data_IF_370981141547
#
_entry.id   IF_370981141547
#
_cell.length_a   1.000
_cell.length_b   1.000
_cell.length_c   1.000
_cell.angle_alpha   90.00
_cell.angle_beta   90.00
_cell.angle_gamma   90.00
#
_symmetry.space_group_name_H-M   'P 1'
#
loop_
_entity.id
_entity.type
_entity.pdbx_description
1 polymer ?
#
# COMPACT_ATOMS: atom_id res chain seq x y z
N UNK A 1 12.38 2.04 -10.97
CA UNK A 1 11.56 1.82 -9.70
C UNK A 1 11.33 3.25 -8.69
N UNK A 2 12.13 4.33 -8.64
CA UNK A 2 11.73 5.30 -7.34
C UNK A 2 10.52 6.40 -8.63
N UNK A 3 11.07 6.45 -10.16
CA UNK A 3 10.15 7.21 -10.89
C UNK A 3 8.95 6.36 -11.18
N UNK A 4 8.87 4.78 -11.11
CA UNK A 4 7.69 4.18 -11.36
C UNK A 4 6.87 4.00 -9.93
N UNK A 5 7.24 4.54 -8.91
CA UNK A 5 6.79 4.27 -7.70
C UNK A 5 6.19 6.14 -7.58
N UNK A 6 6.94 7.10 -8.00
CA UNK A 6 6.33 8.34 -8.15
C UNK A 6 5.23 8.26 -8.87
N UNK A 7 5.62 8.13 -10.06
CA UNK A 7 3.75 7.32 -11.36
C UNK A 7 2.73 6.90 -10.44
N UNK A 8 3.08 6.28 -9.61
CA UNK A 8 1.71 5.60 -9.11
C UNK A 8 1.00 6.49 -7.78
N UNK A 9 2.31 6.77 -7.24
CA UNK A 9 1.95 8.02 -6.04
C UNK A 9 0.58 8.53 -6.46
N UNK A 10 1.44 9.28 -8.01
CA UNK A 10 0.42 10.25 -8.86
C UNK A 10 -0.80 9.77 -9.20
N UNK A 11 -1.30 8.49 -9.04
CA UNK A 11 -2.52 8.00 -9.46
C UNK A 11 -3.35 8.06 -8.00
N UNK A 12 -2.78 8.34 -6.80
CA UNK A 12 -3.62 8.59 -5.76
C UNK A 12 -4.38 10.04 -5.78
N UNK A 13 -3.74 10.97 -5.64
CA UNK A 13 -4.75 12.44 -6.10
C UNK A 13 -5.70 12.43 -7.40
N UNK A 14 -4.76 11.10 -8.33
CA UNK A 14 -5.75 11.63 -9.70
C UNK A 14 -6.79 10.67 -9.52
N UNK A 15 -6.81 9.61 -9.07
CA UNK A 15 -8.44 9.10 -8.31
C UNK A 15 -9.11 10.11 -7.65
N UNK A 16 -8.65 10.96 -6.64
CA UNK A 16 -9.45 11.99 -6.07
C UNK A 16 -10.39 13.18 -6.72
N UNK A 17 -9.73 13.13 -7.63
CA UNK A 17 -9.89 14.06 -8.70
C UNK A 17 -10.64 13.49 -9.73
N UNK A 18 -10.72 12.47 -10.38
CA UNK A 18 -11.57 11.83 -10.98
C UNK A 18 -12.87 11.33 -10.60
N UNK A 19 -12.66 10.47 -9.46
CA UNK A 19 -13.82 10.52 -8.46
C UNK A 19 -14.62 11.44 -8.02
N UNK A 20 -13.67 12.82 -7.52
CA UNK A 20 -14.18 13.88 -7.39
C UNK A 20 -14.98 14.52 -8.17
N UNK A 21 -14.94 14.67 -9.58
CA UNK A 21 -15.10 15.39 -10.71
C UNK A 21 -16.70 14.18 -11.06
N UNK A 22 -16.78 13.23 -11.02
CA UNK A 22 -18.65 12.11 -10.88
C UNK A 22 -18.88 12.48 -9.46
N UNK A 23 -18.79 13.18 -8.75
CA UNK A 23 -19.17 13.41 -7.62
C UNK A 23 -19.95 14.97 -7.56
N UNK A 24 -20.85 15.37 -6.16
CA UNK A 24 -21.31 16.51 -6.58
C UNK A 24 -19.82 17.42 -6.24
N UNK A 25 -19.87 18.70 -6.25
CA UNK A 25 -18.91 19.60 -5.87
C UNK A 25 -18.76 19.40 -4.51
N UNK A 26 -20.08 19.99 -3.50
CA UNK A 26 -19.84 19.67 -2.57
C UNK A 26 -18.94 18.59 -1.52
N UNK A 27 -19.11 17.50 -2.16
CA UNK A 27 -18.27 15.93 -1.84
C UNK A 27 -16.99 15.84 -2.34
N UNK A 28 -16.16 16.71 -3.32
CA UNK A 28 -14.89 16.98 -3.92
C UNK A 28 -14.09 16.82 -2.36
N UNK A 29 -13.93 17.78 -1.54
CA UNK A 29 -13.21 18.19 -0.65
C UNK A 29 -13.26 16.65 0.29
N UNK A 30 -14.50 15.92 0.24
CA UNK A 30 -14.49 14.87 1.73
C UNK A 30 -13.60 13.72 0.33
N UNK A 31 -13.37 13.63 -1.11
CA UNK A 31 -12.56 13.14 -1.79
C UNK A 31 -11.28 12.84 -1.55
N UNK A 32 -11.05 14.18 -1.22
CA UNK A 32 -9.48 14.76 -1.46
C UNK A 32 -9.09 13.62 -0.22
N UNK A 33 -10.04 14.32 0.90
CA UNK A 33 -9.40 13.83 2.60
C UNK A 33 -8.96 12.28 2.51
N UNK A 34 -10.34 11.45 2.06
CA UNK A 34 -10.34 10.40 1.78
C UNK A 34 -9.56 9.50 1.11
N UNK A 35 -9.12 9.73 0.02
CA UNK A 35 -7.98 9.82 -0.52
C UNK A 35 -6.56 9.84 -0.11
N UNK A 36 -6.20 11.39 0.62
CA UNK A 36 -5.05 11.22 1.03
C UNK A 36 -4.92 10.70 2.64
N UNK A 37 -5.89 10.50 3.33
CA UNK A 37 -5.57 10.24 4.37
C UNK A 37 -5.36 7.91 3.77
N UNK A 38 -5.61 7.49 2.79
CA UNK A 38 -5.37 6.75 2.85
C UNK A 38 -3.89 5.89 2.36
N UNK A 39 -3.10 6.98 1.90
CA UNK A 39 -1.64 7.56 1.49
C UNK A 39 -0.87 7.65 3.16
N UNK A 40 -1.39 8.12 4.16
CA UNK A 40 -0.21 8.79 5.44
C UNK A 40 -0.99 7.39 6.20
N UNK A 41 -2.09 6.99 6.25
CA UNK A 41 -2.00 5.85 7.17
C UNK A 41 -1.79 4.71 6.62
N UNK A 42 -1.79 4.15 5.41
CA UNK A 42 -0.97 2.89 4.90
C UNK A 42 0.29 3.00 5.03
N UNK A 43 1.01 3.80 4.44
CA UNK A 43 1.94 4.25 4.85
C UNK A 43 2.98 3.63 6.09
N UNK A 44 2.08 4.22 6.94
CA UNK A 44 2.82 3.99 8.43
C UNK A 44 2.30 2.52 8.87
N UNK A 45 1.39 1.63 8.84
CA UNK A 45 1.04 0.30 8.48
C UNK A 45 1.65 -0.24 8.09
N UNK A 46 2.43 -0.13 6.88
CA UNK A 46 3.15 -0.80 5.70
C UNK A 46 4.40 -0.90 6.39
N UNK A 47 4.74 0.15 7.15
CA UNK A 47 6.40 0.38 7.46
C UNK A 47 6.13 -0.47 8.91
N UNK A 48 5.32 -0.75 9.48
CA UNK A 48 5.21 -1.13 10.61
C UNK A 48 5.39 -2.40 10.15
N UNK A 49 4.45 -3.31 9.80
CA UNK A 49 4.24 -4.59 9.66
C UNK A 49 3.86 -5.02 7.98
N UNK A 50 3.52 -3.74 7.40
CA UNK A 50 2.77 -4.61 6.23
C UNK A 50 3.77 -5.08 4.98
N UNK A 51 4.40 -4.34 5.45
CA UNK A 51 5.17 -4.96 4.04
C UNK A 51 6.07 -6.62 3.87
N UNK A 52 6.60 -6.42 5.93
CA UNK A 52 6.99 -8.03 6.15
C UNK A 52 5.73 -9.01 6.16
N UNK A 53 4.66 -8.56 6.19
CA UNK A 53 3.02 -9.63 6.26
C UNK A 53 3.14 -9.79 4.34
N UNK A 54 3.25 -8.89 3.68
CA UNK A 54 3.36 -9.48 2.12
C UNK A 54 4.73 -10.06 1.51
N UNK A 55 5.82 -9.82 2.13
CA UNK A 55 7.04 -10.08 1.21
C UNK A 55 7.90 -10.58 2.48
N UNK A 56 7.68 -11.19 3.63
CA UNK A 56 7.84 -12.33 4.48
C UNK A 56 8.38 -13.06 4.66
N UNK A 57 8.81 -14.37 5.37
CA UNK A 57 8.65 -15.83 4.93
C UNK A 57 7.31 -16.21 5.33
N UNK A 58 6.93 -17.57 4.81
CA UNK A 58 5.20 -17.87 4.66
C UNK A 58 5.25 -18.44 6.09
N UNK A 59 4.77 -18.10 6.51
CA UNK A 59 3.63 -18.66 7.83
C UNK A 59 2.57 -18.46 7.73
N UNK A 60 1.98 -20.02 8.15
CA UNK A 60 0.48 -20.70 8.22
C UNK A 60 -0.27 -21.06 6.90
N UNK A 61 0.74 -21.65 6.32
CA UNK A 61 0.50 -22.38 5.10
C UNK A 61 0.53 -21.46 3.98
N UNK A 62 1.19 -20.27 4.01
CA UNK A 62 1.21 -19.50 2.91
C UNK A 62 0.62 -18.40 3.19
N UNK A 63 -0.61 -17.97 4.17
CA UNK A 63 -1.15 -17.27 3.82
C UNK A 63 -0.81 -15.78 4.68
N UNK A 64 1.24 -15.44 5.49
CA UNK A 64 0.94 -14.18 5.87
C UNK A 64 2.62 -14.54 6.12
N UNK A 65 3.11 -13.40 5.90
CA UNK A 65 4.85 -13.65 5.94
C UNK A 65 4.62 -12.76 7.22
N UNK A 66 5.68 -13.29 8.24
CA UNK A 66 5.80 -12.41 9.63
C UNK A 66 7.45 -12.97 10.00
N UNK A 67 7.52 -11.44 10.37
CA UNK A 67 8.57 -11.40 11.27
C UNK A 67 10.05 -10.68 10.93
N UNK A 68 9.93 -10.60 9.51
CA UNK A 68 11.50 -10.78 9.44
C UNK A 68 11.88 -8.97 8.48
N UNK A 69 10.81 -8.82 8.43
CA UNK A 69 11.07 -7.54 7.72
C UNK A 69 10.32 -6.08 8.75
N UNK A 70 9.80 -6.58 9.47
CA UNK A 70 9.04 -5.93 10.61
C UNK A 70 9.75 -4.37 10.95
N UNK A 71 9.12 -3.48 11.12
CA UNK A 71 9.29 -2.01 10.94
C UNK A 71 10.43 -1.34 10.14
N UNK A 72 10.70 -2.25 8.27
CA UNK A 72 11.78 -2.03 7.69
C UNK A 72 12.91 -2.47 8.07
N UNK A 73 13.10 -3.54 9.30
CA UNK A 73 14.17 -4.27 9.70
C UNK A 73 14.70 -4.90 8.48
N UNK A 74 15.88 -4.85 8.33
CA UNK A 74 16.70 -5.48 7.11
C UNK A 74 16.47 -5.61 6.02
N UNK A 75 16.16 -4.43 5.59
CA UNK A 75 15.92 -3.44 4.38
C UNK A 75 16.88 -2.36 3.86
N UNK A 76 17.55 -2.12 5.08
CA UNK A 76 18.27 -0.65 4.39
C UNK A 76 19.95 -1.71 4.20
N UNK A 77 20.16 -1.37 2.77
CA UNK A 77 20.99 -1.89 2.47
C UNK A 77 20.93 -3.41 1.57
N UNK A 78 20.00 -4.05 1.44
CA UNK A 78 19.55 -5.16 1.61
C UNK A 78 19.33 -4.74 -0.01
N UNK A 79 19.72 -5.89 -0.95
CA UNK A 79 19.01 -6.37 -2.33
C UNK A 79 17.93 -7.62 -2.78
N UNK A 80 17.04 -7.05 -3.35
CA UNK A 80 16.00 -8.12 -3.77
C UNK A 80 16.38 -8.62 -5.12
N UNK A 81 16.32 -9.78 -5.29
CA UNK A 81 16.16 -10.40 -6.67
C UNK A 81 17.50 -11.82 -6.87
N UNK A 82 17.42 -12.30 -8.25
CA UNK A 82 18.39 -13.32 -8.49
C UNK A 82 20.14 -12.65 -8.07
N UNK A 83 20.15 -13.64 -6.93
CA UNK A 83 21.52 -14.20 -5.75
C UNK A 83 21.35 -13.79 -4.30
N UNK A 84 19.74 -13.46 -3.75
CA UNK A 84 19.61 -13.10 -2.35
C UNK A 84 19.04 -14.95 -1.74
N UNK A 85 19.43 -15.20 -0.92
CA UNK A 85 18.20 -16.42 -0.08
C UNK A 85 16.54 -15.87 0.30
N UNK A 86 16.32 -14.57 -0.02
CA UNK A 86 15.01 -13.93 0.02
C UNK A 86 14.54 -13.15 -0.95
N UNK A 87 13.79 -13.81 -2.25
CA UNK A 87 13.48 -13.16 -3.41
C UNK A 87 12.54 -12.74 -3.87
N UNK A 88 11.61 -12.17 -3.15
CA UNK A 88 10.28 -11.15 -3.50
C UNK A 88 10.23 -11.01 -5.26
N UNK A 89 11.40 -11.10 -5.87
CA UNK A 89 11.12 -10.25 -7.28
C UNK A 89 11.83 -11.58 -7.96
N UNK A 90 10.64 -12.04 -9.71
CA UNK A 90 11.13 -13.21 -9.97
C UNK A 90 11.85 -12.14 -11.44
N UNK A 91 12.16 -11.05 -10.95
CA UNK A 91 13.01 -10.72 -12.47
C UNK A 91 14.53 -10.89 -12.56
N UNK A 92 15.37 -10.52 -13.67
CA UNK A 92 16.89 -11.53 -13.72
C UNK A 92 17.55 -10.11 -12.79
N UNK A 93 17.22 -9.29 -12.83
CA UNK A 93 18.02 -7.82 -11.92
C UNK A 93 17.53 -7.73 -10.36
N UNK A 94 19.43 -7.63 -9.73
CA UNK A 94 19.12 -7.29 -8.64
C UNK A 94 18.62 -6.11 -8.29
N UNK A 95 17.81 -5.47 -7.34
CA UNK A 95 16.96 -4.03 -6.76
C UNK A 95 17.49 -3.86 -5.64
N UNK A 96 17.46 -2.37 -5.17
CA UNK A 96 17.81 -1.82 -3.65
C UNK A 96 16.58 -2.54 -3.36
N UNK A 97 16.44 -2.93 -1.99
CA UNK A 97 15.19 -3.46 -1.23
C UNK A 97 14.15 -2.12 -0.94
N UNK A 98 15.18 -1.49 -0.27
CA UNK A 98 14.10 0.17 -0.04
C UNK A 98 12.95 0.54 -1.22
N UNK A 99 14.01 0.51 -2.77
CA UNK A 99 13.06 1.02 -3.63
C UNK A 99 12.00 0.18 -4.04
N UNK A 100 12.16 -1.33 -3.53
CA UNK A 100 10.60 -2.40 -4.39
C UNK A 100 9.82 -2.12 -3.06
N UNK A 101 10.59 -1.92 -1.52
CA UNK A 101 9.50 -0.58 -0.51
C UNK A 101 8.55 -0.34 -0.94
N UNK A 102 9.17 0.92 -1.31
CA UNK A 102 8.42 2.02 -2.20
C UNK A 102 7.72 2.19 -3.09
N UNK A 103 7.75 0.84 -4.04
CA UNK A 103 7.21 0.30 -4.97
C UNK A 103 6.03 0.11 -5.12
N UNK A 104 6.39 -1.26 -4.16
CA UNK A 104 4.92 -1.97 -3.60
C UNK A 104 3.96 -1.31 -2.37
N UNK A 105 4.01 -0.27 -2.03
CA UNK A 105 3.56 0.73 -0.98
C UNK A 105 2.52 1.38 -1.94
N UNK A 106 2.97 1.93 -2.66
CA UNK A 106 2.12 2.72 -3.98
C UNK A 106 0.99 1.72 -4.11
N UNK A 107 1.40 0.69 -4.34
CA UNK A 107 -0.22 -0.21 -4.60
C UNK A 107 -1.04 -0.35 -3.38
N UNK A 108 -0.64 -0.77 -2.27
CA UNK A 108 -0.84 -0.69 -0.89
C UNK A 108 -1.88 0.32 -0.60
N UNK A 109 -1.32 1.84 -1.12
CA UNK A 109 -2.30 3.14 -1.07
C UNK A 109 -3.17 2.88 -2.18
N UNK A 110 -3.14 2.79 -3.31
CA UNK A 110 -3.93 2.56 -4.18
C UNK A 110 -5.42 2.08 -4.66
N UNK A 111 -5.14 0.79 -3.63
CA UNK A 111 -6.14 -0.16 -3.48
C UNK A 111 -7.77 0.46 -2.51
N UNK A 112 -7.56 0.56 -1.51
CA UNK A 112 -8.41 1.01 -0.83
C UNK A 112 -8.73 2.74 -0.85
N UNK A 113 -8.12 3.50 -1.69
CA UNK A 113 -8.09 4.73 -2.07
C UNK A 113 -9.33 4.84 -3.34
N UNK A 114 -9.33 3.50 -4.20
CA UNK A 114 -10.33 3.05 -5.13
C UNK A 114 -12.02 2.75 -4.67
N UNK A 115 -11.62 2.07 -3.59
CA UNK A 115 -12.99 1.69 -2.68
C UNK A 115 -13.49 3.18 -2.12
N UNK A 116 -12.91 4.31 -2.18
CA UNK A 116 -13.04 5.65 -1.39
C UNK A 116 -14.49 6.07 -2.55
N UNK A 117 -13.99 5.58 -4.07
CA UNK A 117 -14.87 6.17 -5.23
C UNK A 117 -15.98 5.84 -5.04
N UNK A 118 -16.58 4.92 -4.37
CA UNK A 118 -17.97 3.80 -4.12
C UNK A 118 -18.48 4.65 -3.02
N UNK A 119 -18.00 4.90 -1.92
CA UNK A 119 -18.54 5.30 -0.70
C UNK A 119 -18.29 6.81 -0.46
N UNK A 120 -17.77 7.57 -1.40
CA UNK A 120 -17.42 8.77 -1.33
C UNK A 120 -18.51 9.51 -0.35
N UNK A 121 -20.19 9.80 -0.63
CA UNK A 121 -21.13 10.34 -0.59
C UNK A 121 -21.94 9.73 1.23
N UNK A 122 -21.47 8.73 1.73
CA UNK A 122 -21.88 7.63 2.48
C UNK A 122 -21.25 7.70 4.02
N UNK A 123 -20.28 7.94 3.82
CA UNK A 123 -19.49 7.61 4.83
C UNK A 123 -18.87 9.08 5.98
N UNK A 124 -18.31 8.60 7.06
CA UNK A 124 -18.12 9.31 7.99
C UNK A 124 -16.27 9.26 8.08
N UNK A 125 -15.65 10.10 8.19
CA UNK A 125 -14.14 10.35 7.93
C UNK A 125 -13.14 9.07 8.61
N UNK A 126 -13.87 9.37 9.83
CA UNK A 126 -13.25 8.23 11.08
C UNK A 126 -13.79 7.05 10.87
N UNK A 127 -14.72 6.83 10.13
CA UNK A 127 -15.71 5.38 10.09
C UNK A 127 -14.71 5.08 8.98
N UNK A 128 -14.59 5.50 7.96
CA UNK A 128 -13.50 5.57 6.46
C UNK A 128 -11.65 5.02 7.12
N UNK A 129 -11.59 5.72 8.02
CA UNK A 129 -10.37 5.60 8.12
C UNK A 129 -10.17 3.94 9.23
N UNK A 130 -11.11 3.99 10.18
CA UNK A 130 -10.75 2.74 10.65
C UNK A 130 -11.02 1.70 9.76
N UNK A 131 -11.87 1.67 9.05
CA UNK A 131 -12.09 0.92 7.81
C UNK A 131 -10.56 0.48 6.42
N UNK A 132 -9.86 1.33 6.66
CA UNK A 132 -8.86 1.50 5.83
C UNK A 132 -7.69 0.60 6.76
N UNK A 133 -7.58 0.86 7.93
CA UNK A 133 -6.89 0.09 8.86
C UNK A 133 -7.13 -1.40 8.47
N UNK A 134 -8.35 -1.68 9.16
CA UNK A 134 -9.08 -3.26 9.17
C UNK A 134 -8.68 -4.09 7.51
N UNK A 135 -9.05 -2.92 6.86
CA UNK A 135 -9.24 -3.69 5.12
C UNK A 135 -7.85 -4.03 4.56
N UNK A 136 -6.73 -2.94 4.85
CA UNK A 136 -6.07 -3.26 4.72
C UNK A 136 -4.59 -4.55 5.59
N UNK A 137 -4.92 -4.54 6.84
CA UNK A 137 -3.88 -5.14 7.68
C UNK A 137 -5.21 -6.99 7.32
N UNK A 138 -6.33 -7.51 7.18
CA UNK A 138 -6.97 -7.98 7.11
C UNK A 138 -7.13 -8.64 5.49
N UNK A 139 -6.98 -8.02 4.49
CA UNK A 139 -7.46 -8.23 3.29
C UNK A 139 -6.35 -7.98 2.18
N UNK A 140 -5.82 -7.05 2.28
CA UNK A 140 -4.72 -6.01 1.41
C UNK A 140 -3.16 -7.24 1.81
N UNK A 141 -2.90 -7.29 2.90
CA UNK A 141 -1.79 -7.88 3.35
C UNK A 141 -1.18 -9.28 3.15
N UNK A 142 -2.77 -9.89 3.36
CA UNK A 142 -2.59 -11.74 3.10
C UNK A 142 -3.03 -11.42 1.52
N UNK A 143 -3.78 -10.96 1.01
CA UNK A 143 -3.51 -11.22 -0.64
C UNK A 143 -2.38 -10.86 -1.08
N UNK A 144 -1.76 -10.01 -0.80
CA UNK A 144 -0.35 -9.50 -1.31
C UNK A 144 0.60 -10.75 -1.65
N UNK A 145 0.43 -11.76 -0.20
CA UNK A 145 1.13 -12.50 -0.20
C UNK A 145 1.15 -13.80 -0.93
#
# INVERSE_FOLDING_TARGET
>A
MLVSAALVMLMTPGLAFFYGGMTRSKSVLNMLMMSTICLAVVSVLWALYGYSWAFGNDVGGGLLGVGEFAGLANTVGAMVGVGSDSAPWPGPDALPALAFVMFQLMFAVITPALISGAVADRTKFWGWTAFVVLWVTIVYFPVAH
#
